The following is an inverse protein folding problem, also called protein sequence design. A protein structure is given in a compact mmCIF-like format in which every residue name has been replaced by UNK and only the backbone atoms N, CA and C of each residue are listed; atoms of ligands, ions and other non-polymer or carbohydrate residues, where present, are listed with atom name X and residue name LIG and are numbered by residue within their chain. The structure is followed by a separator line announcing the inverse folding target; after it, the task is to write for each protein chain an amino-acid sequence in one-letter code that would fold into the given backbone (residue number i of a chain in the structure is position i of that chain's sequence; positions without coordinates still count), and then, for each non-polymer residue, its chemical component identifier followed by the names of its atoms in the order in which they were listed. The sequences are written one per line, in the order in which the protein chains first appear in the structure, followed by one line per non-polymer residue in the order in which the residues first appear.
data_IF_972719721595
#
_entry.id   IF_972719721595
#
_cell.length_a   1.000
_cell.length_b   1.000
_cell.length_c   1.000
_cell.angle_alpha   90.00
_cell.angle_beta   90.00
_cell.angle_gamma   90.00
#
_symmetry.space_group_name_H-M   'P 1'
#
loop_
_entity.id
_entity.type
_entity.pdbx_description
1 polymer ?
#
# COMPACT_ATOMS: atom_id res chain seq x y z
N UNK A 1 31.89 -15.36 9.63
CA UNK A 1 30.88 -14.70 10.88
C UNK A 1 30.12 -15.97 11.22
N UNK A 2 30.40 -16.11 12.90
CA UNK A 2 29.65 -16.64 13.59
C UNK A 2 28.30 -16.30 13.86
N UNK A 3 27.38 -17.49 13.14
CA UNK A 3 26.16 -17.34 13.13
C UNK A 3 25.74 -18.39 13.94
N UNK A 4 24.73 -18.04 15.06
CA UNK A 4 23.73 -19.09 15.62
C UNK A 4 22.00 -18.72 15.57
N UNK A 5 21.50 -20.07 15.19
CA UNK A 5 20.06 -20.22 14.92
C UNK A 5 20.09 -20.48 16.16
N UNK A 6 18.27 -19.91 16.98
CA UNK A 6 18.01 -20.28 17.75
C UNK A 6 16.73 -20.62 17.88
N UNK A 7 16.05 -20.72 18.64
CA UNK A 7 14.33 -21.57 18.66
C UNK A 7 13.68 -20.99 19.77
N UNK A 8 12.82 -20.44 20.21
CA UNK A 8 12.25 -20.24 21.68
C UNK A 8 11.15 -19.93 20.92
N UNK A 9 9.83 -19.60 22.32
CA UNK A 9 8.62 -19.51 22.21
C UNK A 9 8.15 -18.12 21.70
N UNK A 10 9.12 -17.22 21.81
CA UNK A 10 8.85 -15.54 21.66
C UNK A 10 10.21 -15.59 20.40
N UNK A 11 10.39 -14.28 19.88
CA UNK A 11 11.34 -13.16 19.23
C UNK A 11 12.44 -12.77 19.94
N UNK A 12 11.51 -12.18 21.15
CA UNK A 12 12.67 -11.69 22.21
C UNK A 12 13.22 -12.56 23.22
N UNK A 13 12.63 -13.72 23.17
CA UNK A 13 13.63 -14.97 24.10
C UNK A 13 14.86 -15.48 22.90
N UNK A 14 14.24 -16.16 21.49
CA UNK A 14 15.21 -16.19 20.85
C UNK A 14 16.59 -15.36 20.90
N UNK A 15 16.21 -14.26 20.70
CA UNK A 15 17.48 -12.68 20.82
C UNK A 15 18.02 -12.90 22.09
N UNK A 16 17.65 -12.81 22.88
CA UNK A 16 18.39 -13.07 24.59
C UNK A 16 19.14 -14.46 24.63
N UNK A 17 18.99 -15.48 23.89
CA UNK A 17 19.38 -16.59 24.56
C UNK A 17 20.32 -16.75 23.10
N UNK A 18 20.33 -15.79 21.99
CA UNK A 18 21.46 -16.21 21.16
C UNK A 18 22.75 -14.82 21.12
N UNK A 19 21.48 -13.67 21.79
CA UNK A 19 22.95 -12.99 22.34
C UNK A 19 23.96 -13.52 23.92
N UNK A 20 23.07 -13.66 23.98
CA UNK A 20 23.96 -14.49 25.76
C UNK A 20 25.08 -15.98 25.03
N UNK A 21 24.76 -16.65 23.92
CA UNK A 21 25.34 -17.91 23.34
C UNK A 21 26.24 -17.23 23.00
N UNK A 22 26.41 -16.01 22.03
CA UNK A 22 27.40 -15.27 21.19
C UNK A 22 28.79 -14.56 22.06
N UNK A 23 28.00 -14.39 23.51
CA UNK A 23 28.50 -13.55 24.23
C UNK A 23 28.53 -12.07 24.00
N UNK A 24 27.39 -11.27 22.98
CA UNK A 24 27.89 -10.11 22.62
C UNK A 24 26.44 -9.36 23.16
N UNK A 25 26.69 -8.26 23.28
CA UNK A 25 25.62 -6.80 23.28
C UNK A 25 24.54 -7.08 22.13
N UNK A 26 23.47 -6.39 22.30
CA UNK A 26 22.65 -6.17 21.07
C UNK A 26 22.68 -5.14 19.99
N UNK A 27 23.90 -4.31 20.26
CA UNK A 27 24.12 -3.55 19.24
C UNK A 27 25.06 -4.05 18.40
N UNK A 28 26.06 -4.78 19.04
CA UNK A 28 26.71 -5.97 17.98
C UNK A 28 26.63 -7.18 17.10
N UNK A 29 25.03 -7.19 17.25
CA UNK A 29 24.39 -7.92 16.74
C UNK A 29 23.84 -7.66 15.32
N UNK A 30 23.69 -8.46 14.61
CA UNK A 30 22.40 -8.72 13.27
C UNK A 30 21.30 -9.74 14.01
N UNK A 31 20.64 -9.42 13.53
CA UNK A 31 19.66 -10.12 13.73
C UNK A 31 18.46 -10.33 12.90
N UNK A 32 18.16 -11.88 12.41
CA UNK A 32 17.41 -11.81 11.18
C UNK A 32 16.10 -12.99 11.76
N UNK A 33 14.92 -12.38 11.41
CA UNK A 33 13.71 -13.47 11.97
C UNK A 33 13.63 -14.61 11.14
N UNK A 34 13.91 -15.67 11.11
CA UNK A 34 13.48 -16.74 9.83
C UNK A 34 11.96 -17.29 9.83
N UNK A 35 11.26 -17.17 11.08
CA UNK A 35 9.86 -18.03 11.16
C UNK A 35 9.72 -17.25 12.27
N UNK A 36 8.26 -16.46 12.53
CA UNK A 36 7.49 -16.08 13.24
C UNK A 36 6.54 -17.06 14.33
N UNK A 37 6.57 -17.03 15.57
CA UNK A 37 5.48 -17.91 16.32
C UNK A 37 4.17 -17.28 16.01
N UNK A 38 3.80 -18.64 15.84
CA UNK A 38 2.26 -18.55 15.21
C UNK A 38 1.29 -19.54 16.28
N UNK A 39 0.88 -18.44 17.42
CA UNK A 39 -0.44 -19.02 18.23
C UNK A 39 -1.55 -19.60 17.60
N UNK A 40 -2.06 -20.72 17.04
CA UNK A 40 -2.73 -21.40 16.52
C UNK A 40 -4.40 -21.06 17.21
N UNK A 41 -5.38 -20.51 16.40
CA UNK A 41 -6.87 -20.22 16.55
C UNK A 41 -6.68 -21.50 15.97
N UNK A 42 -7.74 -22.36 17.02
CA UNK A 42 -8.29 -24.06 16.64
C UNK A 42 -7.12 -24.91 17.49
N UNK A 43 -7.15 -25.25 18.57
CA UNK A 43 -6.28 -26.73 19.52
C UNK A 43 -6.05 -27.76 18.40
N UNK A 44 -5.69 -27.85 17.35
CA UNK A 44 -5.15 -28.99 16.36
C UNK A 44 -4.01 -28.89 15.62
N UNK A 45 -3.02 -27.77 15.53
CA UNK A 45 -2.24 -27.41 14.60
C UNK A 45 -0.67 -27.24 15.71
N UNK A 46 0.37 -27.53 15.61
CA UNK A 46 1.57 -27.55 16.23
C UNK A 46 1.47 -26.03 16.18
N UNK A 47 2.05 -25.69 18.10
CA UNK A 47 2.29 -24.42 17.89
C UNK A 47 4.08 -23.98 17.04
N UNK A 48 3.90 -23.52 16.18
CA UNK A 48 5.33 -23.01 15.61
C UNK A 48 6.27 -22.17 16.42
N UNK A 49 7.22 -22.16 16.85
CA UNK A 49 8.49 -21.47 17.64
C UNK A 49 8.94 -20.45 16.71
N UNK A 50 9.67 -19.49 16.98
CA UNK A 50 9.85 -18.50 16.64
C UNK A 50 11.59 -19.18 16.30
N UNK A 51 11.84 -18.80 15.37
CA UNK A 51 13.35 -18.99 14.72
C UNK A 51 14.26 -17.98 14.47
N UNK A 52 15.34 -17.38 14.95
CA UNK A 52 16.24 -16.53 14.59
C UNK A 52 17.37 -16.63 14.56
N UNK A 53 18.43 -16.07 13.18
CA UNK A 53 19.37 -16.02 13.21
C UNK A 53 20.26 -15.46 13.66
N UNK A 54 21.36 -15.28 14.63
CA UNK A 54 22.30 -14.23 15.31
C UNK A 54 23.32 -14.25 14.94
N UNK A 55 24.14 -12.67 14.09
CA UNK A 55 25.13 -13.02 13.81
C UNK A 55 26.13 -11.66 14.15
N UNK A 56 27.47 -11.60 14.60
CA UNK A 56 28.20 -10.91 15.20
C UNK A 56 28.58 -10.18 13.66
N UNK A 57 28.15 -8.61 14.17
CA UNK A 57 28.35 -7.26 13.04
C UNK A 57 30.09 -7.28 12.98
N UNK A 58 30.46 -7.17 11.93
CA UNK A 58 32.02 -7.17 11.06
C UNK A 58 32.31 -5.65 11.80
N UNK A 59 33.08 -5.27 12.35
CA UNK A 59 34.05 -4.03 12.37
C UNK A 59 34.85 -3.50 10.87
N UNK A 60 34.26 -3.15 9.97
CA UNK A 60 34.49 -2.65 8.82
C UNK A 60 33.79 -2.39 7.92
N UNK A 61 32.62 -2.73 7.41
CA UNK A 61 31.60 -1.97 6.87
C UNK A 61 31.62 -0.71 6.99
N UNK A 62 31.91 0.57 6.14
CA UNK A 62 31.49 1.67 5.84
C UNK A 62 29.62 1.65 6.50
N UNK A 63 30.02 2.46 7.57
CA UNK A 63 28.18 2.92 7.70
C UNK A 63 27.76 4.25 7.00
N UNK A 64 26.77 3.41 5.96
CA UNK A 64 26.44 4.47 5.01
C UNK A 64 25.57 5.07 6.34
N UNK A 65 25.73 6.51 6.43
CA UNK A 65 24.94 7.58 7.17
C UNK A 65 23.60 7.08 6.95
N UNK A 66 22.52 6.61 7.13
CA UNK A 66 21.23 6.45 7.39
C UNK A 66 20.98 8.14 7.98
N UNK A 67 20.72 8.68 7.42
CA UNK A 67 20.47 10.14 8.97
C UNK A 67 19.26 9.98 9.35
N UNK A 68 19.20 9.78 10.70
CA UNK A 68 18.35 9.54 12.01
C UNK A 68 17.37 11.01 11.89
N UNK A 69 17.25 11.41 10.70
CA UNK A 69 15.47 12.36 11.04
C UNK A 69 15.29 12.55 9.65
N UNK A 70 15.10 11.26 8.45
CA UNK A 70 13.82 11.22 7.06
C UNK A 70 12.75 11.78 7.98
N UNK A 71 12.70 13.06 8.26
CA UNK A 71 11.14 13.89 8.33
C UNK A 71 10.23 12.84 7.00
N UNK A 72 9.83 12.31 6.98
CA UNK A 72 8.96 11.57 5.87
C UNK A 72 7.69 12.75 5.85
N UNK A 73 7.43 13.80 4.63
CA UNK A 73 6.47 14.50 4.85
C UNK A 73 4.86 13.89 5.21
N UNK A 74 4.21 14.13 5.75
CA UNK A 74 3.47 13.64 6.64
C UNK A 74 2.08 13.87 5.52
N UNK A 75 2.70 13.81 4.21
CA UNK A 75 1.69 14.08 3.15
C UNK A 75 2.24 13.56 1.51
N UNK A 76 2.24 12.69 2.00
CA UNK A 76 1.54 11.48 0.71
C UNK A 76 0.12 12.30 0.45
N UNK A 77 0.06 12.07 -1.17
CA UNK A 77 -0.94 13.11 -1.55
C UNK A 77 -2.46 12.42 -0.31
N UNK A 78 -2.65 13.53 0.40
CA UNK A 78 -3.92 13.15 0.94
C UNK A 78 -4.79 13.00 0.29
N UNK A 79 -4.80 11.58 0.46
CA UNK A 79 -6.78 10.98 0.19
C UNK A 79 -7.68 11.87 1.35
N UNK A 80 -8.23 12.87 0.99
CA UNK A 80 -8.99 12.72 2.20
C UNK A 80 -9.63 12.29 2.51
N UNK A 81 -9.90 11.97 3.73
CA UNK A 81 -10.52 11.29 4.45
C UNK A 81 -11.68 11.65 4.92
N UNK A 82 -12.26 12.90 3.99
CA UNK A 82 -13.40 13.78 4.39
C UNK A 82 -14.88 13.15 4.36
N UNK A 83 -14.78 11.97 5.05
CA UNK A 83 -16.60 11.25 4.67
C UNK A 83 -17.10 11.69 6.24
N UNK A 84 -16.72 12.87 7.26
CA UNK A 84 -18.19 12.96 8.08
C UNK A 84 -19.22 14.00 7.09
N UNK A 85 -19.82 13.51 6.57
CA UNK A 85 -21.33 14.15 6.63
C UNK A 85 -21.73 14.01 7.73
N UNK A 86 -21.56 14.85 8.50
CA UNK A 86 -22.60 15.39 9.87
C UNK A 86 -23.68 16.28 9.28
N UNK A 87 -24.67 16.31 9.05
CA UNK A 87 -25.80 16.50 8.78
C UNK A 87 -26.08 18.30 10.26
N UNK A 88 -25.28 19.43 9.58
CA UNK A 88 -25.72 20.81 10.67
C UNK A 88 -26.31 21.28 9.64
N UNK A 89 -27.69 22.11 9.68
CA UNK A 89 -28.14 22.90 9.37
C UNK A 89 -27.10 24.15 9.34
N UNK A 90 -27.45 25.11 8.60
CA UNK A 90 -26.53 25.90 7.68
C UNK A 90 -26.72 27.42 9.09
N UNK A 91 -25.61 27.56 9.37
CA UNK A 91 -25.27 28.72 10.15
C UNK A 91 -24.79 29.87 9.24
N UNK A 92 -25.30 30.93 9.11
CA UNK A 92 -25.24 32.34 8.05
C UNK A 92 -23.57 32.95 8.82
N UNK A 93 -22.62 32.22 8.72
CA UNK A 93 -20.78 32.20 8.42
C UNK A 93 -20.23 33.36 7.19
N UNK A 94 -20.23 34.42 7.09
CA UNK A 94 -19.36 35.51 6.28
C UNK A 94 -17.98 34.42 5.51
N UNK A 95 -18.08 34.17 4.05
CA UNK A 95 -16.99 33.95 3.35
C UNK A 95 -15.75 34.04 3.50
N UNK A 96 -14.75 33.99 5.07
CA UNK A 96 -13.23 33.95 5.17
C UNK A 96 -13.09 33.42 3.71
N UNK A 97 -12.62 34.35 2.71
CA UNK A 97 -11.40 34.04 2.15
C UNK A 97 -10.26 33.25 2.30
N UNK A 98 -10.28 31.87 2.05
CA UNK A 98 -9.30 30.54 2.13
C UNK A 98 -8.21 30.22 1.11
N UNK A 99 -7.37 31.66 1.53
CA UNK A 99 -6.13 31.93 0.53
C UNK A 99 -5.13 30.67 0.15
N UNK A 100 -6.24 30.07 -0.95
CA UNK A 100 -5.61 28.75 -1.67
C UNK A 100 -4.13 29.15 -2.09
N UNK A 101 -3.34 28.77 -1.45
CA UNK A 101 -1.62 28.96 -2.02
C UNK A 101 -1.77 27.94 -3.48
N UNK A 102 -2.28 29.02 -4.74
CA UNK A 102 -1.80 28.71 -5.76
C UNK A 102 -0.55 28.39 -5.99
N UNK A 103 0.23 26.93 -5.65
CA UNK A 103 1.54 26.63 -6.05
C UNK A 103 1.52 27.17 -7.89
N UNK A 104 1.99 27.84 -8.22
CA UNK A 104 2.13 28.21 -9.59
C UNK A 104 2.87 26.71 -10.42
N UNK A 105 1.50 26.56 -11.67
CA UNK A 105 1.89 25.29 -12.06
C UNK A 105 2.82 25.73 -13.32
N UNK A 106 3.76 24.91 -12.86
CA UNK A 106 5.34 25.28 -13.59
C UNK A 106 4.55 24.55 -15.00
N UNK A 107 5.06 25.35 -16.04
CA UNK A 107 4.97 25.03 -17.52
C UNK A 107 5.28 24.00 -18.14
N UNK A 108 3.79 22.77 -18.74
CA UNK A 108 4.95 22.15 -19.14
C UNK A 108 5.80 21.48 -20.14
N UNK A 109 6.50 20.42 -19.99
CA UNK A 109 8.22 20.35 -20.77
C UNK A 109 7.73 19.16 -21.26
N UNK A 110 7.30 18.84 -22.42
CA UNK A 110 7.63 17.63 -23.29
C UNK A 110 8.72 17.05 -22.71
N UNK A 111 10.15 17.35 -23.25
CA UNK A 111 11.42 17.35 -22.45
C UNK A 111 11.79 16.26 -21.47
N UNK A 112 11.38 17.36 -20.16
CA UNK A 112 11.04 16.80 -19.56
C UNK A 112 10.39 15.43 -19.10
N UNK A 113 8.80 15.35 -19.85
CA UNK A 113 8.65 14.28 -19.27
C UNK A 113 9.32 13.28 -19.96
N UNK A 114 9.59 13.25 -21.25
CA UNK A 114 10.23 12.51 -21.47
C UNK A 114 11.56 11.62 -20.94
N UNK A 115 12.47 11.97 -20.36
CA UNK A 115 13.29 12.41 -19.35
C UNK A 115 12.76 11.26 -17.96
N UNK A 116 12.00 11.98 -17.35
CA UNK A 116 11.13 10.89 -16.49
C UNK A 116 10.62 9.91 -17.15
N UNK A 117 9.83 9.56 -18.33
CA UNK A 117 9.20 8.56 -18.65
C UNK A 117 10.64 7.42 -18.70
N UNK A 118 11.81 7.80 -19.29
CA UNK A 118 13.45 6.61 -19.53
C UNK A 118 13.48 6.61 -17.96
N UNK A 119 13.50 7.48 -16.99
CA UNK A 119 14.16 7.19 -16.05
C UNK A 119 12.86 6.44 -14.93
N UNK A 120 11.41 6.38 -15.62
CA UNK A 120 10.67 5.79 -14.51
C UNK A 120 11.23 4.13 -15.58
N UNK A 121 10.72 3.95 -16.41
CA UNK A 121 11.52 2.98 -17.11
C UNK A 121 12.70 1.91 -16.83
N UNK A 122 13.70 2.88 -16.63
CA UNK A 122 14.73 2.01 -16.06
C UNK A 122 14.44 1.94 -14.14
N UNK A 123 14.09 2.56 -13.80
CA UNK A 123 13.89 2.04 -12.64
C UNK A 123 12.88 0.89 -12.59
N UNK A 124 11.44 0.51 -13.12
CA UNK A 124 11.30 -0.90 -13.12
C UNK A 124 11.63 -1.77 -13.91
N UNK A 125 12.59 -1.22 -15.09
CA UNK A 125 13.51 -2.63 -15.43
C UNK A 125 14.32 -3.45 -14.34
N UNK A 126 14.94 -2.38 -13.59
CA UNK A 126 15.89 -2.72 -12.38
C UNK A 126 15.29 -3.48 -11.89
N UNK A 127 13.48 -3.17 -11.04
CA UNK A 127 13.10 -4.19 -10.31
C UNK A 127 12.59 -5.50 -10.74
N UNK A 128 12.14 -5.55 -12.26
CA UNK A 128 11.58 -6.94 -12.69
C UNK A 128 12.61 -7.77 -12.91
N UNK A 129 14.15 -7.26 -13.31
CA UNK A 129 15.29 -7.77 -13.34
C UNK A 129 15.58 -8.82 -11.80
N UNK A 130 15.65 -7.66 -10.91
CA UNK A 130 15.78 -7.93 -8.99
C UNK A 130 14.96 -9.17 -8.98
N UNK A 131 13.38 -9.54 -9.09
CA UNK A 131 12.71 -10.55 -8.97
C UNK A 131 12.72 -11.56 -10.27
N UNK A 132 12.96 -11.62 -11.25
CA UNK A 132 13.22 -12.17 -11.98
C UNK A 132 11.97 -12.66 -12.93
N UNK A 133 11.52 -11.38 -13.10
CA UNK A 133 10.32 -11.54 -14.19
C UNK A 133 10.42 -10.89 -15.14
N UNK A 134 10.42 -11.92 -16.81
CA UNK A 134 9.85 -11.32 -18.08
C UNK A 134 8.94 -10.46 -18.01
N UNK A 135 8.96 -8.86 -18.45
CA UNK A 135 7.97 -8.06 -18.54
C UNK A 135 7.83 -7.24 -19.26
N UNK A 136 6.71 -7.39 -20.48
CA UNK A 136 7.02 -6.61 -21.10
C UNK A 136 5.69 -4.88 -21.39
N UNK A 137 7.01 -3.77 -21.45
CA UNK A 137 6.19 -2.54 -20.89
C UNK A 137 5.59 -1.75 -22.29
N UNK A 138 4.91 -1.85 -22.55
CA UNK A 138 3.83 -0.55 -23.17
C UNK A 138 3.62 0.56 -22.47
N UNK A 139 4.52 1.60 -23.43
CA UNK A 139 4.57 3.16 -22.86
C UNK A 139 3.52 3.84 -23.66
N UNK A 140 2.70 4.48 -22.96
CA UNK A 140 1.87 5.87 -23.79
C UNK A 140 1.90 7.18 -22.72
N UNK A 141 2.04 8.29 -23.70
CA UNK A 141 2.21 9.88 -23.13
C UNK A 141 1.68 10.88 -23.44
N UNK A 142 0.60 11.34 -23.06
CA UNK A 142 -0.16 12.21 -23.13
C UNK A 142 0.74 13.89 -21.98
N UNK A 143 0.11 14.66 -22.59
CA UNK A 143 0.42 16.10 -21.70
C UNK A 143 0.12 15.93 -20.08
N UNK A 144 -0.89 14.95 -19.68
CA UNK A 144 -1.58 14.86 -17.67
C UNK A 144 -0.73 13.93 -17.56
N UNK A 145 -0.31 12.70 -17.86
CA UNK A 145 0.28 11.62 -17.51
C UNK A 145 1.26 10.52 -18.45
N UNK A 146 2.47 9.88 -18.16
CA UNK A 146 2.99 8.82 -18.58
C UNK A 146 2.19 7.44 -17.89
N UNK A 147 1.29 6.18 -19.14
CA UNK A 147 1.34 5.36 -18.69
C UNK A 147 2.11 3.94 -19.00
N UNK A 148 2.78 3.30 -18.16
CA UNK A 148 2.85 1.98 -18.28
C UNK A 148 1.54 1.11 -18.31
N UNK A 149 1.97 0.37 -19.31
CA UNK A 149 0.93 -1.06 -19.02
C UNK A 149 2.00 -2.17 -19.48
N UNK A 150 2.03 -3.11 -18.47
CA UNK A 150 2.73 -4.21 -18.33
C UNK A 150 1.96 -5.65 -18.60
N UNK A 151 2.88 -6.49 -19.55
CA UNK A 151 2.12 -7.34 -20.00
C UNK A 151 3.43 -9.03 -19.78
N UNK A 152 2.71 -9.95 -19.67
CA UNK A 152 3.56 -10.94 -19.24
C UNK A 152 3.12 -11.83 -18.24
N UNK A 153 3.58 -13.20 -18.15
CA UNK A 153 3.14 -14.46 -17.71
C UNK A 153 3.25 -13.78 -16.14
N UNK A 154 2.88 -14.75 -14.96
CA UNK A 154 2.85 -14.73 -13.90
C UNK A 154 3.01 -13.20 -12.95
N UNK A 155 2.36 -12.31 -13.70
CA UNK A 155 2.45 -10.77 -12.77
C UNK A 155 1.37 -10.59 -11.69
N UNK A 156 0.86 -11.57 -11.32
CA UNK A 156 0.17 -11.49 -10.47
C UNK A 156 0.99 -11.28 -9.25
N UNK A 157 2.35 -11.29 -9.03
CA UNK A 157 2.93 -10.96 -7.95
C UNK A 157 3.28 -8.92 -7.71
N UNK A 158 3.02 -8.48 -8.77
CA UNK A 158 3.09 -7.06 -8.72
C UNK A 158 2.33 -6.55 -9.14
N UNK A 159 1.02 -7.41 -8.73
CA UNK A 159 -0.95 -6.00 -8.36
C UNK A 159 -0.80 -7.09 -6.57
N UNK A 160 -0.16 -8.22 -6.16
CA UNK A 160 -0.56 -8.60 -4.91
C UNK A 160 -1.92 -8.23 -4.40
N UNK A 161 -2.07 -8.54 -2.86
CA UNK A 161 -3.63 -8.19 -2.19
C UNK A 161 -4.30 -6.90 -2.76
N UNK A 162 -5.60 -6.79 -3.25
CA UNK A 162 -6.22 -6.17 -3.55
C UNK A 162 -5.41 -4.91 -4.72
N UNK A 163 -4.22 -5.06 -5.35
CA UNK A 163 -3.17 -4.05 -5.81
C UNK A 163 -2.43 -3.36 -5.43
N UNK A 164 -2.17 -3.68 -3.95
CA UNK A 164 -1.50 -3.12 -2.65
C UNK A 164 0.25 -3.08 -3.06
N UNK A 165 0.33 -4.04 -3.74
CA UNK A 165 1.61 -4.25 -4.56
C UNK A 165 1.48 -3.33 -5.87
N UNK A 166 0.66 -3.00 -6.33
CA UNK A 166 1.22 -2.30 -7.55
C UNK A 166 0.92 -0.81 -7.66
N UNK A 167 0.18 -0.52 -6.37
CA UNK A 167 0.23 0.71 -5.85
C UNK A 167 1.26 1.27 -5.03
N UNK A 168 2.11 0.44 -4.59
CA UNK A 168 3.70 1.05 -4.03
C UNK A 168 4.56 0.53 -4.79
N UNK A 169 4.80 -0.23 -6.30
CA UNK A 169 5.66 -0.18 -7.05
C UNK A 169 5.63 1.53 -7.91
N UNK A 170 3.80 1.87 -8.33
CA UNK A 170 3.78 3.16 -8.42
C UNK A 170 4.04 4.54 -7.84
N UNK A 171 4.01 3.92 -6.57
CA UNK A 171 4.17 4.98 -5.48
C UNK A 171 5.97 5.18 -5.88
N UNK A 172 6.79 4.06 -5.83
CA UNK A 172 8.16 4.47 -5.71
C UNK A 172 9.10 4.85 -6.95
N UNK A 173 8.08 4.53 -8.21
CA UNK A 173 8.13 4.76 -9.32
C UNK A 173 8.13 6.53 -9.78
N UNK A 174 6.71 6.87 -9.12
CA UNK A 174 6.71 8.53 -9.84
C UNK A 174 7.91 9.38 -8.34
N UNK A 175 8.11 8.38 -7.11
CA UNK A 175 9.31 9.03 -6.52
C UNK A 175 10.98 9.12 -7.14
N UNK A 176 11.19 7.83 -7.79
CA UNK A 176 12.26 7.73 -8.40
C UNK A 176 12.46 8.56 -9.53
N UNK A 177 11.58 8.64 -10.61
CA UNK A 177 11.66 8.82 -11.78
C UNK A 177 11.56 10.59 -11.55
N UNK A 178 10.79 11.13 -10.20
CA UNK A 178 9.84 12.63 -10.60
C UNK A 178 11.10 12.86 -9.49
N UNK A 179 12.35 12.48 -8.99
CA UNK A 179 13.50 12.95 -8.15
C UNK A 179 14.05 14.45 -8.57
N UNK A 180 14.24 14.88 -9.72
CA UNK A 180 15.48 15.87 -10.28
C UNK A 180 14.40 16.82 -11.15
N UNK A 181 13.15 16.49 -10.50
CA UNK A 181 12.16 17.73 -11.64
C UNK A 181 11.06 18.75 -10.75
N UNK A 182 11.26 19.79 -10.84
CA UNK A 182 10.29 20.82 -10.07
C UNK A 182 8.78 20.51 -10.45
N UNK A 183 8.52 20.19 -11.83
CA UNK A 183 7.06 19.97 -11.99
C UNK A 183 7.09 18.23 -11.87
N UNK A 184 5.78 17.93 -11.16
CA UNK A 184 5.17 16.41 -11.04
C UNK A 184 4.62 16.32 -12.66
N UNK A 185 5.42 15.19 -12.91
CA UNK A 185 5.19 14.91 -14.31
C UNK A 185 4.32 13.27 -13.68
N UNK A 186 3.38 12.70 -13.55
CA UNK A 186 2.42 11.74 -13.04
C UNK A 186 2.63 10.61 -13.79
N UNK A 187 3.40 9.10 -13.34
CA UNK A 187 3.26 7.60 -13.55
C UNK A 187 1.94 7.08 -13.38
N UNK A 188 1.55 6.67 -14.28
CA UNK A 188 0.61 5.50 -14.02
C UNK A 188 1.01 4.15 -14.63
N UNK A 189 0.99 2.93 -13.68
CA UNK A 189 1.01 1.67 -14.00
C UNK A 189 0.35 0.94 -13.77
N UNK A 190 -0.19 -0.32 -14.49
CA UNK A 190 -1.01 -0.84 -14.86
C UNK A 190 -0.55 -2.43 -15.52
N UNK A 191 -1.32 -3.45 -14.69
CA UNK A 191 -0.80 -4.37 -15.20
C UNK A 191 -2.29 -5.28 -15.34
N UNK A 192 -1.58 -5.78 -17.32
CA UNK A 192 -2.68 -6.07 -17.98
C UNK A 192 -4.25 -5.69 -17.93
N UNK A 193 -4.89 -4.62 -17.83
CA UNK A 193 -6.04 -4.11 -17.17
C UNK A 193 -6.62 -4.20 -16.05
N UNK A 194 -6.08 -4.05 -15.18
CA UNK A 194 -5.92 -5.07 -13.58
C UNK A 194 -7.14 -3.95 -12.90
N UNK A 195 -6.88 -2.77 -12.89
CA UNK A 195 -7.65 -1.81 -12.21
C UNK A 195 -8.56 -1.57 -12.81
N UNK A 196 -9.26 -1.60 -13.59
CA UNK A 196 -10.59 -1.74 -14.06
C UNK A 196 -11.14 -3.10 -14.31
N UNK A 197 -10.87 -4.35 -14.12
CA UNK A 197 -11.40 -5.21 -13.95
C UNK A 197 -11.61 -5.35 -12.63
N UNK A 198 -10.70 -5.05 -11.47
CA UNK A 198 -10.86 -5.14 -10.31
C UNK A 198 -12.14 -4.03 -9.42
N UNK A 199 -12.07 -3.36 -10.39
CA UNK A 199 -13.07 -1.76 -10.29
C UNK A 199 -14.60 -2.54 -10.16
N UNK A 200 -15.02 -3.26 -11.41
CA UNK A 200 -16.07 -4.05 -12.00
C UNK A 200 -16.37 -5.34 -10.97
N UNK A 201 -15.19 -5.88 -10.05
CA UNK A 201 -15.76 -7.18 -9.77
C UNK A 201 -15.62 -6.56 -8.24
N UNK A 202 -15.82 -5.38 -7.64
CA UNK A 202 -16.35 -4.56 -6.26
C UNK A 202 -17.56 -4.26 -6.91
N UNK A 203 -17.77 -3.40 -7.93
CA UNK A 203 -19.18 -3.27 -8.19
C UNK A 203 -20.29 -3.92 -8.33
N UNK A 204 -19.48 -5.36 -9.03
CA UNK A 204 -20.63 -6.76 -8.71
C UNK A 204 -21.00 -7.46 -7.35
N UNK A 205 -19.54 -7.30 -6.31
CA UNK A 205 -19.98 -7.48 -5.49
C UNK A 205 -20.79 -7.13 -4.42
N UNK A 206 -20.80 -5.54 -4.49
CA UNK A 206 -21.63 -4.44 -3.58
C UNK A 206 -22.79 -4.69 -3.90
N UNK A 207 -23.52 -5.01 -5.14
CA UNK A 207 -24.89 -5.19 -5.98
C UNK A 207 -24.91 -6.52 -5.09
N UNK A 208 -24.40 -7.55 -5.54
CA UNK A 208 -24.73 -8.94 -4.45
C UNK A 208 -25.18 -8.88 -3.12
N UNK A 209 -24.15 -8.38 -2.53
CA UNK A 209 -24.00 -8.02 -0.83
C UNK A 209 -25.42 -7.39 -0.94
N UNK A 210 -25.48 -6.43 -1.19
CA UNK A 210 -26.62 -5.58 -0.87
C UNK A 210 -28.22 -6.28 -1.51
N UNK A 211 -28.09 -7.00 -2.42
CA UNK A 211 -29.23 -7.83 -2.53
C UNK A 211 -29.31 -9.20 -1.50
N UNK A 212 -28.07 -9.15 -1.00
CA UNK A 212 -28.48 -10.45 0.27
C UNK A 212 -28.86 -9.73 1.48
N UNK A 213 -28.62 -8.36 1.59
CA UNK A 213 -29.04 -7.56 2.82
C UNK A 213 -30.11 -7.20 2.89
N UNK A 214 -31.01 -6.91 1.15
CA UNK A 214 -32.48 -6.53 1.64
C UNK A 214 -32.75 -8.04 1.91
N UNK A 215 -32.60 -9.13 1.06
CA UNK A 215 -33.55 -10.10 1.75
C UNK A 215 -33.43 -10.78 2.95
N UNK A 216 -32.27 -10.67 3.49
CA UNK A 216 -32.22 -11.32 4.98
C UNK A 216 -32.12 -10.32 6.15
N UNK A 217 -32.63 -8.91 5.90
CA UNK A 217 -32.30 -7.92 6.56
C UNK A 217 -31.11 -7.62 7.73
N UNK A 218 -30.32 -8.59 7.67
CA UNK A 218 -29.07 -8.66 8.13
C UNK A 218 -27.76 -7.89 7.51
N UNK A 219 -26.58 -7.12 8.30
CA UNK A 219 -25.54 -6.52 8.02
C UNK A 219 -24.63 -7.48 7.24
N UNK A 220 -23.96 -6.97 6.44
CA UNK A 220 -22.69 -8.09 6.02
C UNK A 220 -21.57 -6.75 5.80
N UNK A 221 -20.44 -7.52 6.36
CA UNK A 221 -19.05 -7.06 6.80
C UNK A 221 -17.93 -7.53 5.70
N UNK A 222 -17.42 -6.39 4.82
CA UNK A 222 -16.73 -6.85 3.84
C UNK A 222 -15.33 -7.33 4.17
N UNK A 223 -14.37 -8.02 3.58
CA UNK A 223 -12.72 -7.59 4.00
C UNK A 223 -12.48 -6.38 4.15
N UNK A 224 -11.13 -6.19 5.17
CA UNK A 224 -10.47 -5.06 4.93
C UNK A 224 -10.07 -4.58 3.38
N UNK A 225 -9.68 -3.23 3.29
CA UNK A 225 -9.48 -3.25 1.99
C UNK A 225 -9.41 -1.27 2.02
N UNK A 226 -8.39 -0.99 0.96
CA UNK A 226 -7.69 0.32 0.75
C UNK A 226 -9.11 1.46 0.87
N UNK A 227 -8.93 2.65 1.05
CA UNK A 227 -9.79 3.83 0.41
C UNK A 227 -10.54 3.76 -0.58
N UNK A 228 -9.16 3.74 -1.63
CA UNK A 228 -10.10 3.47 -2.72
C UNK A 228 -10.85 2.49 -3.46
N UNK A 229 -10.66 1.31 -2.78
CA UNK A 229 -11.71 -0.03 -2.86
C UNK A 229 -12.72 0.17 -2.25
N UNK A 230 -12.91 0.80 -1.24
CA UNK A 230 -14.47 1.38 -0.36
C UNK A 230 -14.99 2.42 -0.88
N UNK A 231 -14.41 3.16 -1.55
CA UNK A 231 -15.26 4.09 -2.27
C UNK A 231 -15.80 3.61 -3.86
N UNK A 232 -15.01 2.73 -4.22
CA UNK A 232 -16.03 2.05 -5.21
C UNK A 232 -17.34 1.20 -4.93
N UNK A 233 -17.22 0.55 -3.73
CA UNK A 233 -18.51 0.04 -3.37
C UNK A 233 -19.28 1.26 -2.59
N UNK A 234 -19.04 1.97 -1.93
CA UNK A 234 -20.08 3.29 -1.35
C UNK A 234 -20.45 4.46 -2.76
N UNK A 235 -19.96 4.49 -3.76
CA UNK A 235 -20.26 4.77 -5.12
C UNK A 235 -21.02 4.25 -6.17
N UNK A 236 -20.90 2.78 -5.78
CA UNK A 236 -21.74 1.82 -6.71
C UNK A 236 -23.10 1.46 -5.61
N UNK A 237 -23.51 1.14 -4.74
CA UNK A 237 -24.57 1.47 -3.82
C UNK A 237 -25.00 3.16 -3.56
N UNK A 238 -24.49 4.19 -3.57
CA UNK A 238 -24.98 5.32 -3.40
C UNK A 238 -26.84 5.70 -3.36
N UNK A 239 -26.86 5.21 -4.47
CA UNK A 239 -28.39 5.28 -5.25
C UNK A 239 -29.24 4.37 -4.53
N UNK A 240 -29.11 3.77 -4.12
CA UNK A 240 -29.90 2.16 -3.39
C UNK A 240 -30.35 2.78 -2.22
N UNK A 241 -31.92 2.46 -2.59
CA UNK A 241 -32.66 3.33 -1.25
C UNK A 241 -32.56 2.38 -0.18
N UNK A 242 -32.83 1.04 -0.41
CA UNK A 242 -32.98 0.24 0.69
C UNK A 242 -32.00 -0.53 1.63
N UNK A 243 -30.23 -0.11 1.31
CA UNK A 243 -28.99 -0.02 2.11
C UNK A 243 -28.67 0.96 1.79
N UNK A 244 -27.61 1.31 3.30
CA UNK A 244 -27.06 1.85 3.57
C UNK A 244 -25.30 1.44 3.62
N UNK A 245 -23.85 2.12 3.51
CA UNK A 245 -22.84 1.56 3.62
C UNK A 245 -22.01 2.47 4.38
N UNK A 246 -21.28 1.87 5.37
CA UNK A 246 -20.62 2.94 6.00
C UNK A 246 -19.14 1.98 6.39
N UNK A 247 -17.86 2.74 6.64
CA UNK A 247 -16.63 2.29 6.30
C UNK A 247 -16.31 2.26 8.56
N UNK A 248 -15.68 1.19 8.28
CA UNK A 248 -15.66 0.43 9.94
C UNK A 248 -14.16 0.20 10.08
N UNK A 249 -13.52 0.57 11.44
CA UNK A 249 -12.15 0.26 12.12
C UNK A 249 -11.12 1.21 11.53
N UNK A 250 -9.80 1.02 12.11
CA UNK A 250 -8.57 1.58 11.65
C UNK A 250 -8.20 0.82 10.66
N UNK A 251 -7.01 1.50 9.58
CA UNK A 251 -6.39 1.06 9.13
C UNK A 251 -5.13 0.41 9.78
N UNK A 252 -4.93 -0.63 9.14
CA UNK A 252 -5.18 -1.35 8.08
C UNK A 252 -6.28 -2.18 7.77
N UNK A 253 -7.49 -2.52 8.83
CA UNK A 253 -8.34 -3.10 9.16
C UNK A 253 -9.61 -2.54 8.67
N UNK A 254 -9.35 -1.38 8.35
CA UNK A 254 -10.61 -0.67 7.77
C UNK A 254 -11.65 -1.06 6.86
N UNK A 255 -13.10 -1.23 6.82
CA UNK A 255 -13.62 -2.31 6.11
C UNK A 255 -14.97 -1.53 5.73
N UNK A 256 -15.33 -2.17 4.49
CA UNK A 256 -16.95 -1.56 4.39
C UNK A 256 -18.12 -2.61 4.90
N UNK A 257 -19.31 -2.05 5.46
CA UNK A 257 -20.20 -2.72 6.38
C UNK A 257 -21.50 -2.08 5.19
N UNK A 258 -22.15 -3.07 4.93
CA UNK A 258 -23.31 -2.90 4.25
C UNK A 258 -24.90 -3.30 5.09
N UNK A 259 -25.75 -2.47 5.30
CA UNK A 259 -26.50 -2.58 6.48
C UNK A 259 -28.31 -2.47 5.90
N UNK A 260 -29.08 -2.57 5.86
CA UNK A 260 -30.15 -2.39 5.31
C UNK A 260 -30.96 -0.97 6.30
N UNK A 261 -30.95 0.02 5.00
CA UNK A 261 -31.95 1.48 5.23
C UNK A 261 -32.86 1.32 6.33
N UNK A 262 -33.13 1.59 7.26
CA UNK A 262 -34.40 1.59 8.48
C UNK A 262 -35.89 1.74 7.70
#
# INVERSE_FOLDING_TARGET
MKTVRITAKTIEAAIEDGLKQLGISREEAVVNVVEQPSSGLFGLLRKKEAVVDISVKEAGAPEEDVPENVDYPENGPEMNDDDTAENEEPAEEEPQEKKKHFAEELPFVAEDQAVVAEEAKKFLTSVFEGMNLDVQMERMMNEERILFNLHGEGLGILIGKHGQTLDALQYLTNLAAGKNFRRRYFVLIDVEGYRERRRQTLESLAHRLAGKVKRTGEEVKLEAMPAGERRIIHLALQHDHEVMTDSEGETPYRRVVIRPKA
#
